data_IF_078827208361
#
_entry.id   IF_078827208361
#
_cell.length_a   1.000
_cell.length_b   1.000
_cell.length_c   1.000
_cell.angle_alpha   90.00
_cell.angle_beta   90.00
_cell.angle_gamma   90.00
#
_symmetry.space_group_name_H-M   'P 1'
#
loop_
_entity.id
_entity.type
_entity.pdbx_description
1 polymer ?
#
# COMPACT_ATOMS: atom_id res chain seq x y z
N UNK A 1 -8.35 -10.72 -17.83
CA UNK A 1 -9.37 -11.80 -16.90
C UNK A 1 -10.28 -10.23 -17.10
N UNK A 2 -11.66 -10.80 -17.42
CA UNK A 2 -12.47 -9.87 -18.39
C UNK A 2 -13.63 -9.44 -17.35
N UNK A 3 -14.28 -8.91 -16.84
CA UNK A 3 -15.89 -8.70 -16.34
C UNK A 3 -16.62 -8.78 -17.04
N UNK A 4 -16.87 -9.04 -18.74
CA UNK A 4 -17.80 -9.34 -19.16
C UNK A 4 -19.11 -10.37 -18.65
N UNK A 5 -18.60 -11.40 -17.27
CA UNK A 5 -19.63 -12.05 -16.99
C UNK A 5 -20.68 -11.09 -16.62
N UNK A 6 -20.62 -10.37 -15.72
CA UNK A 6 -20.70 -9.46 -14.41
C UNK A 6 -21.49 -8.33 -15.97
N UNK A 7 -21.14 -7.94 -16.28
CA UNK A 7 -21.89 -7.10 -16.96
C UNK A 7 -23.00 -7.43 -17.96
N UNK A 8 -22.51 -8.64 -18.56
CA UNK A 8 -23.54 -9.38 -18.97
C UNK A 8 -25.14 -9.39 -18.28
N UNK A 9 -24.89 -9.54 -16.90
CA UNK A 9 -26.42 -9.33 -16.15
C UNK A 9 -27.16 -7.82 -16.19
N UNK A 10 -26.15 -6.63 -16.72
CA UNK A 10 -27.31 -5.78 -16.80
C UNK A 10 -26.70 -5.06 -14.98
N UNK A 11 -26.75 -5.69 -13.95
CA UNK A 11 -26.34 -5.09 -12.85
C UNK A 11 -25.73 -3.76 -12.31
N UNK A 12 -24.92 -3.86 -13.61
CA UNK A 12 -23.93 -2.70 -13.64
C UNK A 12 -24.34 -1.29 -14.08
N UNK A 13 -25.59 -1.62 -14.79
CA UNK A 13 -25.61 -0.20 -15.16
C UNK A 13 -26.42 1.12 -14.30
N UNK A 14 -26.14 2.11 -14.34
CA UNK A 14 -26.29 3.53 -13.83
C UNK A 14 -25.58 2.71 -12.37
N UNK A 15 -24.47 2.77 -12.03
CA UNK A 15 -23.57 2.52 -10.89
C UNK A 15 -22.36 3.07 -11.36
N UNK A 16 -21.90 3.85 -10.26
CA UNK A 16 -20.77 4.31 -10.26
C UNK A 16 -19.70 4.15 -9.01
N UNK A 17 -20.47 3.35 -7.94
CA UNK A 17 -19.26 2.68 -7.34
C UNK A 17 -19.22 1.00 -7.28
N UNK A 18 -18.72 0.18 -6.77
CA UNK A 18 -18.45 -1.15 -6.46
C UNK A 18 -17.81 -1.71 -5.64
N UNK A 19 -18.31 -1.90 -4.63
CA UNK A 19 -18.16 -2.83 -3.34
C UNK A 19 -17.72 -4.18 -3.77
N UNK A 20 -16.39 -4.33 -3.84
CA UNK A 20 -15.65 -6.10 -3.97
C UNK A 20 -15.30 -6.82 -2.69
N UNK A 21 -15.81 -7.72 -2.34
CA UNK A 21 -16.03 -8.55 -1.09
C UNK A 21 -14.78 -10.00 -1.78
N UNK A 22 -13.90 -10.01 -1.80
CA UNK A 22 -12.55 -10.86 -2.86
C UNK A 22 -12.77 -11.42 -1.86
N UNK A 23 -12.31 -13.11 -2.43
CA UNK A 23 -12.47 -14.34 -1.50
C UNK A 23 -11.46 -15.58 -1.98
N UNK A 24 -10.26 -15.30 -1.41
CA UNK A 24 -9.14 -16.51 -1.14
C UNK A 24 -8.38 -15.37 -2.50
N UNK A 25 -8.03 -16.23 -3.38
CA UNK A 25 -7.26 -16.18 -4.56
C UNK A 25 -7.52 -14.74 -5.32
N UNK A 26 -8.88 -14.37 -4.93
CA UNK A 26 -9.08 -13.11 -5.30
C UNK A 26 -8.34 -11.81 -4.69
N UNK A 27 -8.44 -12.12 -3.51
CA UNK A 27 -7.53 -10.66 -2.58
C UNK A 27 -6.34 -10.20 -3.31
N UNK A 28 -5.66 -11.14 -4.33
CA UNK A 28 -4.61 -10.52 -5.17
C UNK A 28 -4.73 -10.05 -6.57
N UNK A 29 -5.83 -10.28 -6.67
CA UNK A 29 -6.54 -9.69 -8.58
C UNK A 29 -6.55 -8.19 -8.00
N UNK A 30 -5.65 -7.56 -8.66
CA UNK A 30 -5.48 -6.08 -9.13
C UNK A 30 -7.15 -5.81 -10.16
N UNK A 31 -8.40 -5.96 -9.45
CA UNK A 31 -9.78 -5.56 -9.89
C UNK A 31 -9.98 -3.98 -10.71
N UNK A 32 -9.02 -3.06 -9.78
CA UNK A 32 -8.46 -1.74 -10.99
C UNK A 32 -8.07 -1.87 -11.65
N UNK A 33 -7.06 -3.20 -12.37
CA UNK A 33 -6.40 -3.07 -13.84
C UNK A 33 -7.35 -4.24 -14.72
N UNK A 34 -8.15 -4.70 -14.17
CA UNK A 34 -9.39 -5.55 -14.62
C UNK A 34 -9.98 -4.73 -15.76
N UNK A 35 -10.21 -5.35 -17.32
CA UNK A 35 -10.35 -4.44 -18.27
C UNK A 35 -11.86 -5.17 -19.02
N UNK A 36 -12.67 -4.04 -19.47
CA UNK A 36 -13.92 -4.07 -20.03
C UNK A 36 -13.50 -5.03 -21.83
N UNK A 37 -14.91 -5.04 -22.28
CA UNK A 37 -14.37 -5.44 -23.49
C UNK A 37 -14.11 -4.54 -24.26
N UNK A 38 -13.90 -3.36 -24.21
CA UNK A 38 -13.81 -2.06 -25.34
C UNK A 38 -11.96 -1.71 -24.37
N UNK A 39 -11.57 -2.39 -23.54
CA UNK A 39 -9.94 -2.54 -23.41
C UNK A 39 -10.14 -1.28 -22.01
N UNK A 40 -10.91 -0.41 -21.38
CA UNK A 40 -10.87 0.32 -20.34
C UNK A 40 -10.45 -0.82 -19.10
N UNK A 41 -9.69 0.30 -18.28
CA UNK A 41 -10.04 -0.59 -17.06
C UNK A 41 -11.09 -0.19 -16.12
N UNK A 42 -11.09 -0.87 -15.01
CA UNK A 42 -12.25 -1.16 -14.19
C UNK A 42 -12.40 0.41 -12.98
N UNK A 43 -10.93 1.07 -12.87
CA UNK A 43 -11.09 1.85 -12.12
C UNK A 43 -11.37 3.15 -12.85
N UNK A 44 -11.41 3.20 -14.09
CA UNK A 44 -11.24 4.55 -15.18
C UNK A 44 -13.07 4.92 -15.02
N UNK A 45 -13.79 4.15 -15.10
CA UNK A 45 -15.31 3.46 -14.64
C UNK A 45 -15.68 4.02 -13.79
N UNK A 46 -15.34 2.96 -12.43
CA UNK A 46 -16.12 2.71 -11.02
C UNK A 46 -14.87 3.38 -9.99
N UNK A 47 -15.89 4.09 -9.10
CA UNK A 47 -15.23 4.22 -7.62
C UNK A 47 -15.25 2.45 -7.13
N UNK A 48 -13.65 2.23 -6.69
CA UNK A 48 -13.61 0.95 -6.16
C UNK A 48 -12.83 0.66 -4.95
N UNK A 49 -13.89 0.33 -3.90
CA UNK A 49 -13.62 -0.15 -2.44
C UNK A 49 -13.35 -2.05 -2.56
N UNK A 50 -12.29 -2.17 -1.57
CA UNK A 50 -12.21 -3.56 -1.53
C UNK A 50 -13.01 -3.75 0.33
N UNK A 51 -13.35 -4.68 0.36
CA UNK A 51 -13.66 -4.74 1.45
C UNK A 51 -14.00 -6.58 2.22
N UNK A 52 -12.94 -7.05 2.97
CA UNK A 52 -12.63 -8.17 3.69
C UNK A 52 -13.93 -9.07 3.91
N UNK A 53 -15.47 -8.12 4.10
CA UNK A 53 -16.23 -8.82 4.07
C UNK A 53 -17.54 -8.20 3.94
N UNK A 54 -18.76 -8.35 3.77
CA UNK A 54 -19.68 -7.60 3.93
C UNK A 54 -20.30 -7.11 5.14
N UNK A 55 -20.14 -7.49 6.18
CA UNK A 55 -20.14 -7.21 7.76
C UNK A 55 -19.45 -6.29 7.82
N UNK A 56 -18.14 -6.21 7.83
CA UNK A 56 -17.20 -5.21 8.15
C UNK A 56 -17.56 -3.86 7.26
N UNK A 57 -17.82 -4.31 6.37
CA UNK A 57 -18.40 -2.67 5.19
C UNK A 57 -19.48 -2.44 6.02
N UNK A 58 -20.75 -2.94 6.37
CA UNK A 58 -21.61 -2.57 7.28
C UNK A 58 -21.40 -1.95 8.55
N UNK A 59 -20.25 -2.15 9.19
CA UNK A 59 -19.95 -2.28 10.56
C UNK A 59 -19.13 -0.50 10.14
N UNK A 60 -18.31 -0.78 9.43
CA UNK A 60 -17.71 0.54 8.92
C UNK A 60 -18.43 1.36 8.57
N UNK A 61 -19.69 1.24 7.46
CA UNK A 61 -20.70 2.11 7.57
C UNK A 61 -21.62 2.80 8.69
N UNK A 62 -21.60 2.18 9.91
CA UNK A 62 -22.34 2.64 10.66
C UNK A 62 -21.10 2.99 11.99
N UNK A 63 -20.29 3.36 11.76
CA UNK A 63 -19.27 3.60 13.06
C UNK A 63 -19.57 5.14 13.04
N UNK A 64 -20.02 5.75 14.10
CA UNK A 64 -20.44 6.86 13.90
C UNK A 64 -18.94 7.89 13.87
N UNK A 65 -19.20 9.06 13.64
CA UNK A 65 -17.89 10.14 13.62
C UNK A 65 -17.31 10.25 14.63
N UNK A 66 -15.85 9.50 14.90
CA UNK A 66 -15.65 9.33 15.73
C UNK A 66 -14.66 11.03 15.63
N UNK A 67 -13.99 11.86 17.21
CA UNK A 67 -13.69 12.62 17.31
C UNK A 67 -12.72 13.11 16.51
N UNK A 68 -12.75 14.15 15.60
CA UNK A 68 -12.18 14.13 14.51
C UNK A 68 -10.41 14.55 15.07
N UNK A 69 -9.81 13.52 14.29
CA UNK A 69 -8.20 13.99 14.27
C UNK A 69 -7.95 14.69 13.40
N UNK A 70 -6.67 15.45 13.72
CA UNK A 70 -5.72 16.87 12.80
C UNK A 70 -5.12 16.27 11.85
N UNK A 71 -5.12 16.68 10.73
CA UNK A 71 -3.82 16.86 10.04
C UNK A 71 -3.56 15.51 9.28
N UNK A 72 -2.55 15.40 8.93
CA UNK A 72 -1.17 14.46 8.59
C UNK A 72 -0.15 13.66 9.09
N UNK A 73 -0.29 13.01 9.00
CA UNK A 73 1.22 12.40 9.80
C UNK A 73 1.63 11.33 8.73
N UNK A 74 3.02 11.68 8.52
CA UNK A 74 3.51 10.73 6.98
C UNK A 74 4.97 9.95 7.65
N UNK A 75 5.14 8.88 7.58
CA UNK A 75 6.14 8.40 7.82
C UNK A 75 6.74 7.98 6.61
N UNK A 76 8.69 8.39 6.63
CA UNK A 76 9.48 7.63 5.64
C UNK A 76 10.88 7.55 6.39
N UNK A 77 11.02 6.20 7.00
CA UNK A 77 11.98 5.67 8.05
C UNK A 77 13.28 5.44 7.47
N UNK A 78 13.61 5.19 6.10
CA UNK A 78 14.34 4.62 5.39
C UNK A 78 14.93 5.55 4.09
N UNK A 79 14.98 6.65 4.52
CA UNK A 79 15.33 7.94 3.12
C UNK A 79 16.49 7.38 2.37
N UNK A 80 17.35 6.64 2.61
CA UNK A 80 18.39 6.51 2.44
C UNK A 80 18.53 4.94 1.21
N UNK A 81 17.42 4.30 1.32
CA UNK A 81 17.28 2.87 0.62
C UNK A 81 15.96 2.60 -0.11
N UNK A 82 15.13 3.99 0.05
CA UNK A 82 14.19 4.37 -0.04
C UNK A 82 13.72 5.77 -0.49
N UNK A 83 14.15 6.39 -1.48
CA UNK A 83 14.09 7.84 -1.70
C UNK A 83 12.76 7.94 -2.07
N UNK A 84 12.28 7.02 -3.50
CA UNK A 84 10.87 7.15 -3.06
C UNK A 84 9.88 7.80 -2.41
N UNK A 85 10.09 7.24 -1.35
CA UNK A 85 9.27 7.57 -0.32
C UNK A 85 9.52 8.68 0.53
N UNK A 86 10.42 8.82 0.79
CA UNK A 86 11.13 10.65 0.86
C UNK A 86 10.48 11.38 -0.22
N UNK A 87 10.53 11.20 -1.31
CA UNK A 87 9.70 12.09 -1.84
C UNK A 87 8.20 12.13 -2.03
N UNK A 88 7.54 10.91 -1.81
CA UNK A 88 6.21 11.06 -1.41
C UNK A 88 5.62 12.01 -0.11
N UNK A 89 6.37 11.59 1.23
CA UNK A 89 6.39 12.77 2.00
C UNK A 89 6.82 13.82 1.65
N UNK A 90 7.64 14.38 0.99
CA UNK A 90 8.23 15.63 0.94
C UNK A 90 6.77 16.17 -0.01
N UNK A 91 6.26 15.30 -0.83
CA UNK A 91 5.14 16.02 -1.54
C UNK A 91 3.81 15.70 -0.69
N UNK A 92 3.44 15.27 0.47
CA UNK A 92 2.64 15.11 1.15
C UNK A 92 2.66 16.42 2.21
N UNK A 93 4.22 16.94 2.76
CA UNK A 93 4.03 18.22 3.54
C UNK A 93 3.97 19.48 2.58
N UNK A 94 4.23 19.27 1.08
CA UNK A 94 4.09 20.52 0.38
C UNK A 94 2.48 20.86 0.08
N UNK A 95 1.61 19.46 -0.15
CA UNK A 95 0.18 19.84 -0.23
C UNK A 95 -0.64 20.19 0.67
N UNK A 96 -0.34 19.57 2.15
CA UNK A 96 -1.21 19.51 3.72
C UNK A 96 -0.30 20.79 3.98
N UNK A 97 0.59 21.13 4.07
CA UNK A 97 1.59 22.19 4.77
C UNK A 97 1.62 22.18 6.08
N UNK A 98 1.12 23.17 7.24
CA UNK A 98 1.27 23.09 8.24
C UNK A 98 0.35 22.02 8.87
N UNK A 99 -0.40 21.37 8.39
CA UNK A 99 -1.39 20.40 8.82
C UNK A 99 -0.54 19.17 8.62
N UNK A 100 0.43 18.60 7.93
CA UNK A 100 1.29 17.86 8.01
C UNK A 100 2.19 17.56 8.95
N UNK A 101 2.44 16.55 9.38
CA UNK A 101 3.53 16.18 10.67
C UNK A 101 4.64 14.66 9.54
N UNK A 102 5.72 15.30 9.23
CA UNK A 102 6.75 14.37 8.44
C UNK A 102 7.87 14.08 9.49
N UNK A 103 7.91 12.60 9.59
CA UNK A 103 8.77 11.67 10.07
C UNK A 103 9.47 11.19 9.20
N UNK A 104 10.98 11.41 9.22
CA UNK A 104 11.98 10.81 8.46
C UNK A 104 12.87 10.03 9.16
N UNK A 105 13.49 8.90 8.83
CA UNK A 105 14.95 8.39 9.01
C UNK A 105 14.66 8.11 10.44
N UNK A 106 15.79 8.22 11.65
CA UNK A 106 15.82 7.95 12.80
C UNK A 106 14.35 8.46 13.66
N UNK A 107 13.83 9.53 13.19
CA UNK A 107 12.59 10.43 13.52
C UNK A 107 11.23 9.67 13.63
N UNK A 108 11.43 8.46 12.36
CA UNK A 108 10.00 7.97 12.36
C UNK A 108 9.99 6.23 12.75
N UNK A 109 9.88 6.21 14.29
CA UNK A 109 9.56 5.56 15.02
C UNK A 109 8.67 5.30 15.41
N UNK A 110 8.71 3.43 15.97
CA UNK A 110 7.69 3.06 16.55
C UNK A 110 7.08 3.85 17.43
N UNK A 111 7.56 3.91 18.43
CA UNK A 111 7.24 4.79 19.78
C UNK A 111 6.60 6.32 19.24
N UNK A 112 6.85 6.97 18.06
CA UNK A 112 6.52 7.80 17.32
C UNK A 112 5.33 7.80 17.00
N UNK A 113 4.96 6.70 16.04
CA UNK A 113 3.82 6.08 15.50
C UNK A 113 3.06 5.79 16.82
N UNK A 114 2.96 5.05 17.66
CA UNK A 114 2.22 4.95 19.30
C UNK A 114 1.28 5.98 20.11
N UNK A 115 2.62 7.29 19.65
CA UNK A 115 2.26 8.38 20.22
C UNK A 115 1.09 9.44 19.69
N UNK A 116 1.87 9.37 18.27
CA UNK A 116 1.02 10.73 17.15
C UNK A 116 0.05 9.87 16.78
N UNK A 117 -0.18 8.65 16.26
CA UNK A 117 -1.37 8.32 15.21
C UNK A 117 -2.54 8.19 15.79
N UNK A 118 -2.76 7.49 17.47
CA UNK A 118 -4.11 8.08 17.64
C UNK A 118 -4.94 9.43 17.50
N UNK A 119 -4.17 10.56 17.32
CA UNK A 119 -4.85 11.76 16.98
C UNK A 119 -5.16 12.29 15.89
N UNK A 120 -4.67 11.20 14.61
CA UNK A 120 -4.36 11.96 13.03
C UNK A 120 -5.29 11.79 12.54
N UNK A 121 -6.01 12.43 11.32
CA UNK A 121 -7.03 11.88 10.19
C UNK A 121 -6.42 10.94 9.44
N UNK A 122 -5.19 11.37 8.87
CA UNK A 122 -4.65 11.05 7.89
C UNK A 122 -3.01 10.28 8.20
N UNK A 123 -3.22 8.69 8.13
CA UNK A 123 -1.89 8.33 8.25
C UNK A 123 -1.19 7.96 6.86
N UNK A 124 0.41 7.97 7.13
CA UNK A 124 0.63 7.39 5.48
C UNK A 124 2.12 7.15 6.04
N UNK A 125 2.09 5.37 5.79
CA UNK A 125 3.49 5.17 6.02
C UNK A 125 4.30 4.65 4.44
N UNK A 126 5.22 5.47 4.52
CA UNK A 126 6.11 4.78 3.14
C UNK A 126 7.18 4.46 3.65
N UNK A 127 7.26 2.88 3.70
CA UNK A 127 8.07 2.30 4.27
C UNK A 127 7.93 0.79 3.43
N UNK A 128 8.58 -0.09 4.17
CA UNK A 128 8.51 -1.08 3.63
C UNK A 128 7.63 -2.65 4.45
N UNK A 129 7.15 -3.62 4.25
CA UNK A 129 6.26 -4.02 4.76
C UNK A 129 6.53 -5.36 4.70
N UNK A 130 6.31 -6.64 5.77
CA UNK A 130 7.48 -7.91 5.42
C UNK A 130 6.27 -8.90 6.07
N UNK A 131 6.23 -9.55 5.32
CA UNK A 131 4.98 -10.85 5.55
C UNK A 131 6.10 -11.83 5.91
N UNK A 132 4.97 -12.50 7.15
CA UNK A 132 5.41 -13.75 7.56
C UNK A 132 4.43 -14.67 7.25
N UNK A 133 4.68 -15.61 6.74
CA UNK A 133 3.31 -16.47 5.86
C UNK A 133 3.72 -17.86 7.07
N UNK A 134 4.45 -17.98 8.25
CA UNK A 134 4.61 -18.77 8.98
C UNK A 134 3.39 -18.78 10.34
N UNK A 135 3.71 -17.12 10.77
CA UNK A 135 2.73 -16.46 11.71
C UNK A 135 2.16 -14.90 11.05
N UNK A 136 0.86 -14.63 10.10
CA UNK A 136 0.86 -13.82 10.04
C UNK A 136 0.42 -12.52 11.02
N UNK A 137 0.22 -12.54 12.03
CA UNK A 137 0.04 -11.85 13.20
C UNK A 137 1.60 -11.45 13.70
N UNK A 138 2.37 -11.52 13.10
CA UNK A 138 3.99 -11.38 13.16
C UNK A 138 4.50 -10.66 12.04
N UNK A 139 3.29 -10.78 10.73
CA UNK A 139 3.93 -9.73 9.66
C UNK A 139 4.14 -7.82 10.28
N UNK A 140 4.61 -7.30 9.89
CA UNK A 140 4.66 -5.66 9.94
C UNK A 140 5.06 -4.57 9.12
N UNK A 141 5.01 -3.79 9.22
CA UNK A 141 5.35 -2.47 8.57
C UNK A 141 6.87 -1.98 9.34
N UNK A 142 8.10 -1.81 8.15
CA UNK A 142 9.28 -1.58 8.85
C UNK A 142 9.52 0.23 9.44
N UNK A 143 9.16 0.36 10.84
CA UNK A 143 9.89 1.69 10.94
C UNK A 143 11.44 2.05 11.40
N UNK A 144 11.60 3.16 12.07
CA UNK A 144 12.65 3.48 12.79
C UNK A 144 12.93 2.44 14.23
N UNK A 145 13.85 1.61 14.77
CA UNK A 145 13.85 1.12 15.58
C UNK A 145 14.31 2.87 16.80
N UNK A 146 14.62 2.58 18.25
CA UNK A 146 14.72 3.34 18.82
C UNK A 146 14.84 2.45 20.42
N UNK A 147 15.32 3.13 21.23
CA UNK A 147 15.65 2.37 22.64
C UNK A 147 14.38 1.86 23.32
N UNK A 148 13.39 1.88 22.74
CA UNK A 148 12.10 1.35 23.39
C UNK A 148 11.07 0.11 22.59
N UNK A 149 11.52 0.42 21.65
CA UNK A 149 10.72 -0.54 20.02
C UNK A 149 11.80 -0.30 19.05
N UNK A 150 11.56 -2.17 18.62
CA UNK A 150 12.42 -2.74 17.59
C UNK A 150 11.65 -2.23 16.08
N UNK A 151 11.19 -1.32 15.87
CA UNK A 151 10.56 -0.83 14.80
C UNK A 151 9.67 -1.39 13.88
N UNK A 152 9.56 -2.66 14.28
CA UNK A 152 8.50 -3.70 13.69
C UNK A 152 7.26 -3.08 14.27
N UNK A 153 6.30 -3.31 13.52
CA UNK A 153 5.03 -2.22 13.98
C UNK A 153 4.12 -3.11 13.43
N UNK A 154 4.11 -4.40 13.98
CA UNK A 154 3.26 -5.88 13.90
C UNK A 154 1.95 -5.85 13.69
N UNK A 155 1.34 -6.38 13.12
CA UNK A 155 0.08 -7.00 13.03
C UNK A 155 -0.99 -6.67 14.74
N UNK A 156 -0.31 -7.73 15.26
CA UNK A 156 -1.09 -7.93 16.67
C UNK A 156 -0.80 -6.96 17.42
N UNK A 157 -0.02 -6.13 17.32
CA UNK A 157 0.21 -4.62 17.89
C UNK A 157 -0.88 -3.33 17.65
N UNK A 158 -0.82 -3.42 16.17
CA UNK A 158 -1.47 -2.80 15.33
C UNK A 158 -3.16 -2.59 16.18
N UNK A 159 -3.61 -4.21 16.13
CA UNK A 159 -4.85 -4.61 16.87
C UNK A 159 -5.16 -3.92 18.74
N UNK A 160 -4.37 -3.75 18.63
CA UNK A 160 -4.33 -2.80 20.32
C UNK A 160 -4.38 -1.03 20.10
N UNK A 161 -4.40 -0.67 18.79
CA UNK A 161 -4.27 0.77 18.70
C UNK A 161 -5.60 0.80 18.28
N UNK A 162 -6.11 2.21 19.28
CA UNK A 162 -7.29 3.08 18.96
C UNK A 162 -6.84 4.67 17.94
N UNK A 163 -7.42 4.50 16.57
CA UNK A 163 -7.25 5.42 15.68
C UNK A 163 -8.36 6.26 15.88
N UNK A 164 -8.38 6.89 15.35
CA UNK A 164 -9.35 8.22 14.67
C UNK A 164 -9.37 8.88 13.36
N UNK A 165 -8.25 7.78 12.23
CA UNK A 165 -8.18 8.07 11.11
C UNK A 165 -8.97 7.18 10.05
N UNK A 166 -9.30 8.66 9.59
CA UNK A 166 -10.55 8.45 8.54
C UNK A 166 -9.16 7.78 7.07
N UNK A 167 -8.25 7.95 7.32
CA UNK A 167 -7.55 7.30 5.65
C UNK A 167 -6.20 7.02 6.50
N UNK A 168 -5.74 5.05 6.25
CA UNK A 168 -4.30 4.91 6.40
C UNK A 168 -3.91 4.50 5.08
N UNK A 169 -3.03 5.03 4.89
CA UNK A 169 -2.17 4.80 3.43
C UNK A 169 -0.88 4.01 3.50
N UNK A 170 -1.00 2.47 3.31
CA UNK A 170 0.21 1.81 3.69
C UNK A 170 0.82 1.86 2.05
N UNK A 171 1.66 2.92 2.03
CA UNK A 171 2.92 3.03 1.10
C UNK A 171 4.26 1.89 1.16
N UNK A 172 3.95 0.85 1.38
CA UNK A 172 4.69 -0.29 2.33
C UNK A 172 5.17 -1.42 1.54
N UNK A 173 4.85 -1.14 0.06
CA UNK A 173 5.46 -2.67 -0.55
C UNK A 173 5.92 -2.35 -1.18
N UNK A 174 7.39 -1.63 -1.39
CA UNK A 174 8.65 -1.22 -2.40
C UNK A 174 9.64 -2.43 -1.77
N UNK A 175 9.13 -3.61 -0.45
CA UNK A 175 10.10 -4.49 -0.82
C UNK A 175 10.72 -5.04 -1.86
N UNK A 176 11.51 -4.95 -2.55
CA UNK A 176 12.65 -6.15 -3.25
C UNK A 176 11.83 -7.38 -3.03
N UNK A 177 11.46 -8.06 -3.94
CA UNK A 177 11.35 -9.69 -3.85
C UNK A 177 12.82 -10.43 -3.79
N UNK A 178 13.41 -10.54 -2.57
CA UNK A 178 14.65 -11.32 -1.97
C UNK A 178 13.61 -12.78 -1.69
N UNK A 179 14.10 -13.50 -2.81
CA UNK A 179 13.83 -15.00 -3.22
C UNK A 179 12.61 -15.58 -3.14
N UNK A 180 11.76 -15.91 -4.18
CA UNK A 180 11.46 -16.78 -4.65
C UNK A 180 9.78 -17.22 -4.36
N UNK A 181 9.23 -15.96 -4.08
CA UNK A 181 7.50 -16.05 -3.41
C UNK A 181 6.67 -15.84 -4.61
N UNK A 182 6.71 -16.53 -5.64
CA UNK A 182 5.53 -16.63 -6.71
C UNK A 182 5.34 -18.20 -7.08
N UNK A 183 5.88 -19.12 -6.23
CA UNK A 183 5.16 -20.38 -6.32
C UNK A 183 4.53 -20.71 -5.06
N UNK A 184 4.18 -19.95 -4.01
CA UNK A 184 3.51 -20.40 -3.29
C UNK A 184 2.48 -19.09 -2.78
N UNK A 185 1.29 -18.51 -3.31
CA UNK A 185 0.12 -18.10 -2.84
C UNK A 185 -0.05 -18.72 -1.76
N UNK A 186 -0.18 -18.73 -0.33
CA UNK A 186 -0.70 -19.45 0.42
C UNK A 186 -2.66 -19.18 0.80
N UNK A 187 -3.43 -20.13 0.60
CA UNK A 187 -4.52 -19.76 1.25
C UNK A 187 -4.55 -19.37 2.37
N UNK A 188 -4.36 -18.03 2.25
CA UNK A 188 -4.15 -17.15 3.85
C UNK A 188 -4.33 -15.59 3.27
N UNK A 189 -5.42 -14.98 3.80
CA UNK A 189 -5.32 -13.85 3.73
C UNK A 189 -4.26 -12.68 4.21
N UNK A 190 -3.26 -12.71 4.47
CA UNK A 190 -2.24 -12.01 4.92
C UNK A 190 -1.65 -10.80 4.57
N UNK A 191 -1.84 -10.01 3.75
CA UNK A 191 -2.27 -8.70 3.15
C UNK A 191 -3.27 -7.60 4.15
N UNK A 192 -4.05 -9.26 3.91
CA UNK A 192 -5.67 -8.24 4.74
C UNK A 192 -5.06 -8.46 6.27
N UNK A 193 -4.02 -9.15 6.83
CA UNK A 193 -3.86 -9.15 8.08
C UNK A 193 -3.81 -7.48 8.63
N UNK A 194 -2.50 -6.75 8.12
CA UNK A 194 -2.49 -5.42 8.43
C UNK A 194 -3.57 -4.46 7.59
N UNK A 195 -4.51 -4.66 6.65
CA UNK A 195 -5.42 -4.05 6.76
C UNK A 195 -6.63 -4.19 7.42
N UNK A 196 -6.66 -5.14 7.69
CA UNK A 196 -7.98 -5.61 8.74
C UNK A 196 -7.73 -5.39 10.16
N UNK A 197 -6.24 -5.08 10.10
CA UNK A 197 -5.91 -4.55 12.05
C UNK A 197 -5.98 -3.45 11.94
N UNK A 198 -5.50 -2.29 10.98
CA UNK A 198 -5.70 -0.93 10.95
C UNK A 198 -7.40 -0.68 10.77
N UNK A 199 -8.24 -1.30 10.04
CA UNK A 199 -9.70 -0.93 10.11
C UNK A 199 -10.50 -1.38 11.58
N UNK A 200 -9.45 -2.32 12.15
CA UNK A 200 -9.90 -2.78 13.70
C UNK A 200 -9.80 -1.57 14.55
N UNK A 201 -8.49 -1.31 14.37
CA UNK A 201 -7.81 0.27 15.22
C UNK A 201 -8.41 1.18 15.45
N UNK A 202 -9.42 1.42 14.18
CA UNK A 202 -9.92 2.28 14.20
C UNK A 202 -10.34 3.23 12.72
N UNK A 203 -9.42 2.90 11.72
CA UNK A 203 -9.25 3.47 10.67
C UNK A 203 -10.23 3.34 9.31
N UNK A 204 -11.28 4.16 9.05
CA UNK A 204 -12.69 4.22 8.19
C UNK A 204 -11.71 3.19 7.01
N UNK A 205 -10.69 4.05 6.15
CA UNK A 205 -10.72 3.94 5.09
C UNK A 205 -9.16 3.48 5.43
N UNK A 206 -8.75 2.17 4.39
CA UNK A 206 -7.08 1.72 4.40
C UNK A 206 -6.66 1.36 3.12
N UNK A 207 -5.74 1.98 2.17
CA UNK A 207 -5.62 2.37 1.02
C UNK A 207 -3.86 1.24 0.76
N UNK A 208 -3.75 0.56 0.45
CA UNK A 208 -2.54 -0.46 0.43
C UNK A 208 -1.78 -0.81 -1.26
N UNK A 209 -0.85 -0.50 -1.14
CA UNK A 209 -0.13 -1.38 -2.68
C UNK A 209 -0.44 -2.41 -2.56
N UNK A 210 -0.42 -3.33 -3.55
CA UNK A 210 -0.52 -4.69 -3.78
C UNK A 210 0.49 -5.25 -4.16
N UNK A 211 1.46 -4.52 -4.64
CA UNK A 211 3.39 -5.25 -5.90
C UNK A 211 3.43 -4.13 -5.33
N UNK A 212 5.66 -4.35 -5.31
CA UNK A 212 6.44 -3.20 -5.55
C UNK A 212 5.65 -2.49 -6.42
N UNK A 213 5.78 -1.28 -6.85
CA UNK A 213 6.08 -0.32 -7.94
C UNK A 213 7.60 0.19 -8.00
N UNK A 214 7.87 -0.21 -9.35
CA UNK A 214 9.26 -0.56 -9.60
C UNK A 214 9.53 1.52 -9.59
N UNK A 215 10.22 2.06 -8.74
CA UNK A 215 10.79 3.75 -9.12
C UNK A 215 11.62 3.86 -9.76
N UNK A 216 11.30 3.04 -11.07
CA UNK A 216 12.39 3.55 -11.96
C UNK A 216 11.17 3.78 -13.46
N UNK A 217 10.54 4.03 -13.18
CA UNK A 217 9.29 4.39 -14.83
C UNK A 217 9.80 5.57 -15.34
N UNK A 218 10.34 6.64 -14.91
CA UNK A 218 11.41 8.17 -14.95
C UNK A 218 12.59 8.39 -15.51
N UNK A 219 13.33 7.31 -16.51
CA UNK A 219 14.53 7.95 -16.80
C UNK A 219 14.11 7.81 -18.60
N UNK A 220 14.60 9.38 -18.77
CA UNK A 220 14.03 8.93 -20.83
C UNK A 220 15.66 8.58 -20.83
N UNK A 221 15.41 7.49 -21.65
CA UNK A 221 15.98 6.91 -22.68
C UNK A 221 16.89 7.82 -23.11
N UNK A 222 18.03 8.52 -23.16
CA UNK A 222 18.75 9.29 -24.10
C UNK A 222 19.94 9.33 -23.12
N UNK A 223 21.03 8.65 -23.21
CA UNK A 223 21.84 8.51 -24.56
C UNK A 223 22.60 7.23 -24.59
N UNK A 224 22.63 6.68 -25.48
CA UNK A 224 23.17 5.12 -25.18
C UNK A 224 24.75 5.81 -26.49
N UNK A 225 26.18 6.27 -26.31
CA UNK A 225 27.21 5.91 -27.31
C UNK A 225 26.90 5.16 -27.60
N UNK A 226 26.82 5.22 -29.42
CA UNK A 226 27.08 4.77 -30.73
C UNK A 226 28.64 3.68 -29.97
N UNK A 227 29.36 2.51 -29.45
CA UNK A 227 30.10 2.09 -29.60
C UNK A 227 29.91 1.16 -30.75
N UNK A 228 30.30 1.57 -32.20
CA UNK A 228 30.57 0.58 -33.07
C UNK A 228 31.94 0.09 -33.08
N UNK A 229 31.32 -1.41 -32.32
CA UNK A 229 32.74 -2.34 -32.34
C UNK A 229 32.45 -2.72 -34.12
N UNK A 230 33.74 -2.55 -34.35
CA UNK A 230 34.61 -2.89 -35.88
C UNK A 230 35.00 -4.38 -35.47
N UNK A 231 34.58 -5.38 -36.31
CA UNK A 231 35.42 -6.48 -36.10
C UNK A 231 36.66 -6.38 -37.08
N UNK A 232 38.02 -7.24 -36.36
CA UNK A 232 39.05 -7.12 -36.90
C UNK A 232 38.84 -8.11 -38.00
N UNK A 233 39.19 -8.56 -39.61
CA UNK A 233 39.29 -9.89 -40.14
C UNK A 233 40.65 -9.97 -39.85
N UNK A 234 40.77 -11.21 -39.50
CA UNK A 234 42.36 -12.11 -39.63
C UNK A 234 42.28 -12.86 -40.87
N UNK A 235 43.58 -12.11 -41.17
CA UNK A 235 43.96 -12.57 -42.82
C UNK A 235 45.65 -13.44 -42.04
N UNK A 236 45.98 -14.28 -42.35
CA UNK A 236 47.06 -15.25 -41.75
C UNK A 236 48.37 -15.10 -42.38
N UNK A 237 49.10 -16.01 -41.90
CA UNK A 237 50.26 -16.29 -42.36
C UNK A 237 50.80 -17.50 -41.53
#
# INVERSE_FOLDING_TARGET
MRIAPVEATGLLAGKSELVLVPHAELQYLPFAALMDTTGRFLVQRYELALTPSASVWIALGDRPAGPAGAGVLAFAPRPATLPGASQEVATIQRLAGADAQVLSGSNATESAFRRLAPSRRVLHLATYGVLNKQNPLFSFVKLAPDGAEDGRLEVHEVFGLHLAADLVVLSACQTGLGSGALADVPAGDDWVGLTRAFLHAGARHVVATLWPVDDCSTVPATSRPSRRTHWPRRSGR
#
